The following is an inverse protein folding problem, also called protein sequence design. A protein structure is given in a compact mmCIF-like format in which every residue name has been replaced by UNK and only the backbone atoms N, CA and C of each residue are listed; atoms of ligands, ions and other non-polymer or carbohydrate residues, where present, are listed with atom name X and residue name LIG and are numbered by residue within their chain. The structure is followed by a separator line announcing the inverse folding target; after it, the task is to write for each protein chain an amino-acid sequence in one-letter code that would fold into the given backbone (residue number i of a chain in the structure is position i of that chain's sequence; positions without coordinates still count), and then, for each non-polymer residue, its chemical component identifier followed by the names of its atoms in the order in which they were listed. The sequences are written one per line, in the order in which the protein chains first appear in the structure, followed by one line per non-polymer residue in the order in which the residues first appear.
data_IF_002126584966
#
_entry.id   IF_002126584966
#
_cell.length_a   1.000
_cell.length_b   1.000
_cell.length_c   1.000
_cell.angle_alpha   90.00
_cell.angle_beta   90.00
_cell.angle_gamma   90.00
#
_symmetry.space_group_name_H-M   'P 1'
#
loop_
_entity.id
_entity.type
_entity.pdbx_description
1 polymer ?
#
# COMPACT_ATOMS: atom_id res chain seq x y z
N UNK A 1 -34.85 -12.11 -45.49
CA UNK A 1 -34.35 -12.93 -45.89
C UNK A 1 -33.36 -13.63 -45.86
N UNK A 2 -33.80 -14.82 -45.11
CA UNK A 2 -32.48 -15.75 -44.59
C UNK A 2 -32.10 -16.99 -45.56
N UNK A 3 -30.94 -16.73 -45.90
CA UNK A 3 -29.76 -18.03 -45.82
C UNK A 3 -29.00 -18.43 -44.84
N UNK A 4 -28.19 -19.76 -44.81
CA UNK A 4 -27.16 -20.76 -43.86
C UNK A 4 -26.70 -20.99 -45.39
N UNK A 5 -25.70 -21.74 -44.75
CA UNK A 5 -24.87 -22.38 -45.45
C UNK A 5 -23.32 -23.18 -44.73
N UNK A 6 -23.91 -24.56 -44.30
CA UNK A 6 -22.45 -24.98 -43.56
C UNK A 6 -21.31 -25.55 -44.03
N UNK A 7 -20.95 -26.75 -43.54
CA UNK A 7 -19.43 -27.08 -43.95
C UNK A 7 -19.74 -28.36 -44.70
N UNK A 8 -19.11 -28.60 -45.72
CA UNK A 8 -18.55 -30.05 -46.19
C UNK A 8 -17.16 -30.13 -45.75
N UNK A 9 -16.91 -31.58 -46.26
CA UNK A 9 -14.90 -31.85 -45.57
C UNK A 9 -14.70 -32.48 -46.03
N UNK A 10 -13.31 -33.09 -45.46
CA UNK A 10 -12.02 -33.92 -45.99
C UNK A 10 -10.99 -34.10 -47.40
N UNK A 11 -10.32 -34.22 -46.96
CA UNK A 11 -8.89 -35.55 -47.09
C UNK A 11 -8.08 -34.90 -48.44
N UNK A 12 -6.95 -35.40 -48.63
CA UNK A 12 -5.83 -36.16 -47.88
C UNK A 12 -4.23 -35.91 -48.19
N UNK A 13 -3.19 -36.38 -47.42
CA UNK A 13 -1.84 -35.98 -47.36
C UNK A 13 -1.08 -35.14 -47.68
N UNK A 14 0.24 -34.81 -46.72
CA UNK A 14 0.63 -35.42 -45.68
C UNK A 14 1.86 -36.02 -46.08
N UNK A 15 3.11 -35.35 -45.27
CA UNK A 15 4.12 -36.09 -44.76
C UNK A 15 4.82 -35.29 -43.25
N UNK A 16 5.46 -35.94 -42.99
CA UNK A 16 5.77 -36.21 -41.44
C UNK A 16 7.11 -35.32 -40.90
N UNK A 17 6.31 -34.85 -39.51
CA UNK A 17 7.45 -33.94 -38.82
C UNK A 17 6.76 -33.84 -37.37
N UNK A 18 7.52 -34.62 -36.10
CA UNK A 18 6.91 -34.92 -34.45
C UNK A 18 8.19 -34.85 -33.85
N UNK A 19 7.61 -34.04 -32.53
CA UNK A 19 7.36 -33.64 -31.21
C UNK A 19 5.95 -33.03 -30.16
N UNK A 20 6.38 -33.67 -29.04
CA UNK A 20 5.40 -33.29 -28.26
C UNK A 20 5.54 -32.52 -26.91
N UNK A 21 4.99 -32.00 -26.33
CA UNK A 21 5.05 -30.96 -25.31
C UNK A 21 4.66 -31.62 -24.15
N UNK A 22 6.03 -30.99 -23.23
CA UNK A 22 6.24 -31.38 -22.40
C UNK A 22 5.48 -30.71 -21.02
N UNK A 23 4.78 -31.55 -20.12
CA UNK A 23 3.73 -31.34 -18.72
C UNK A 23 4.45 -31.27 -17.94
N UNK A 24 5.01 -30.41 -17.12
CA UNK A 24 5.69 -29.95 -15.44
C UNK A 24 4.70 -30.47 -14.90
N UNK A 25 4.80 -31.63 -14.42
CA UNK A 25 3.69 -32.31 -13.00
C UNK A 25 4.91 -32.67 -11.89
N UNK A 26 4.41 -30.99 -11.00
CA UNK A 26 4.87 -31.21 -9.22
C UNK A 26 4.46 -32.15 -8.46
N UNK A 27 5.57 -32.84 -7.85
CA UNK A 27 5.34 -33.90 -7.05
C UNK A 27 4.77 -32.92 -5.81
N UNK A 28 4.11 -33.04 -4.85
CA UNK A 28 4.05 -33.14 -4.09
C UNK A 28 5.03 -33.67 -3.09
N UNK A 29 5.88 -33.22 -1.74
CA UNK A 29 6.25 -33.78 -1.08
C UNK A 29 5.14 -34.28 0.54
N UNK A 30 5.11 -35.18 1.17
CA UNK A 30 4.40 -35.06 2.31
C UNK A 30 5.03 -34.72 3.47
N UNK A 31 4.60 -33.80 4.34
CA UNK A 31 5.04 -33.33 5.61
C UNK A 31 5.98 -33.88 6.32
N UNK A 32 6.74 -33.39 6.52
CA UNK A 32 7.66 -33.77 8.03
C UNK A 32 7.22 -33.32 9.48
N UNK A 33 6.93 -34.91 10.02
CA UNK A 33 6.64 -34.11 11.44
C UNK A 33 7.62 -34.46 12.38
N UNK A 34 7.52 -33.24 12.79
CA UNK A 34 8.50 -32.46 13.93
C UNK A 34 7.60 -33.10 15.32
N UNK A 35 8.33 -34.11 15.90
CA UNK A 35 8.22 -34.64 17.22
C UNK A 35 8.94 -33.74 18.49
N UNK A 36 8.09 -32.42 18.56
CA UNK A 36 9.29 -32.07 19.90
C UNK A 36 8.86 -33.01 21.16
N UNK A 37 10.07 -33.18 21.67
CA UNK A 37 10.09 -34.00 22.95
C UNK A 37 11.43 -33.17 23.97
N UNK A 38 10.75 -32.79 25.11
CA UNK A 38 11.36 -32.31 26.10
C UNK A 38 12.59 -32.72 26.83
N UNK A 39 13.18 -32.02 27.40
CA UNK A 39 14.54 -32.99 28.07
C UNK A 39 15.58 -32.16 28.85
N UNK A 40 15.35 -32.20 30.07
CA UNK A 40 16.03 -31.03 30.87
C UNK A 40 18.06 -30.61 30.95
N UNK A 41 18.16 -29.61 31.25
CA UNK A 41 19.34 -29.39 31.08
C UNK A 41 20.40 -29.95 32.15
N UNK A 42 21.81 -31.11 31.73
CA UNK A 42 22.99 -30.62 32.28
C UNK A 42 24.17 -29.99 31.15
N UNK A 43 25.14 -30.08 31.95
CA UNK A 43 26.45 -29.57 31.87
C UNK A 43 27.45 -30.36 31.02
N UNK A 44 28.45 -29.58 30.72
CA UNK A 44 29.99 -29.73 30.41
C UNK A 44 30.71 -30.52 29.19
N UNK A 45 31.16 -30.00 28.19
CA UNK A 45 32.53 -29.71 27.70
C UNK A 45 33.03 -30.89 27.04
N UNK A 46 34.34 -30.12 26.29
CA UNK A 46 35.37 -31.15 25.41
C UNK A 46 35.30 -31.57 23.92
N UNK A 47 36.06 -31.64 23.31
CA UNK A 47 36.23 -31.45 21.68
C UNK A 47 36.76 -33.12 21.21
N UNK A 48 36.98 -33.59 20.14
CA UNK A 48 38.16 -33.57 19.20
C UNK A 48 37.56 -34.16 17.79
N UNK A 49 38.67 -34.22 16.49
CA UNK A 49 38.49 -34.45 15.14
C UNK A 49 38.34 -35.66 14.94
N UNK A 50 37.89 -36.46 13.45
CA UNK A 50 38.63 -37.10 12.45
C UNK A 50 37.57 -37.62 11.38
N UNK A 51 37.54 -38.23 10.53
CA UNK A 51 37.45 -38.02 9.29
C UNK A 51 36.60 -39.46 8.73
N UNK A 52 36.18 -39.87 7.50
CA UNK A 52 35.82 -41.15 6.42
C UNK A 52 35.03 -42.17 7.23
N UNK A 53 34.55 -42.47 6.77
CA UNK A 53 34.69 -43.69 5.31
C UNK A 53 33.09 -43.81 4.54
N UNK A 54 33.55 -43.62 3.02
CA UNK A 54 32.15 -44.26 2.16
C UNK A 54 32.13 -45.89 2.39
N UNK A 55 30.59 -46.39 2.13
CA UNK A 55 30.70 -47.83 1.13
C UNK A 55 28.98 -48.19 0.84
N UNK A 56 28.64 -48.74 -0.82
CA UNK A 56 27.57 -48.57 -1.44
C UNK A 56 27.18 -50.70 -1.08
N UNK A 57 26.21 -50.80 -1.41
CA UNK A 57 25.81 -52.00 -1.83
C UNK A 57 23.81 -52.03 -1.87
N UNK A 58 23.11 -52.08 -2.94
CA UNK A 58 22.77 -53.48 -4.02
C UNK A 58 22.71 -54.83 -3.54
N UNK A 59 21.45 -55.37 -3.89
CA UNK A 59 20.80 -55.36 -4.48
C UNK A 59 18.96 -56.26 -4.24
N UNK A 60 18.05 -56.01 -5.21
CA UNK A 60 17.17 -56.91 -5.75
C UNK A 60 16.66 -58.09 -4.83
N UNK A 61 15.17 -58.11 -4.96
CA UNK A 61 14.38 -59.31 -5.16
C UNK A 61 12.79 -58.96 -5.11
N UNK A 62 12.38 -59.81 -5.29
CA UNK A 62 10.71 -59.77 -5.33
C UNK A 62 9.82 -61.04 -5.69
N UNK A 63 8.96 -61.21 -4.84
CA UNK A 63 7.71 -62.18 -4.99
C UNK A 63 6.64 -62.11 -4.37
N UNK A 64 5.76 -62.55 -4.52
CA UNK A 64 4.48 -62.19 -5.29
C UNK A 64 3.20 -63.18 -4.95
N UNK A 65 2.19 -63.08 -4.69
CA UNK A 65 0.80 -63.96 -4.95
C UNK A 65 0.10 -63.97 -3.23
N UNK A 66 -1.06 -63.96 -2.97
CA UNK A 66 -2.35 -64.46 -2.44
C UNK A 66 -2.28 -64.75 -0.71
N UNK A 67 -3.46 -65.21 0.11
CA UNK A 67 -4.86 -64.95 -0.14
C UNK A 67 -5.65 -65.16 0.62
N UNK A 68 -7.00 -64.24 0.91
CA UNK A 68 -7.99 -64.71 1.92
C UNK A 68 -8.24 -65.66 3.43
N UNK A 69 -8.62 -65.22 4.22
CA UNK A 69 -9.85 -65.84 5.35
C UNK A 69 -10.37 -64.86 5.95
N UNK A 70 -11.34 -65.36 6.16
CA UNK A 70 -12.59 -64.52 7.39
C UNK A 70 -12.77 -66.02 7.99
N UNK A 71 -14.23 -65.41 8.75
CA UNK A 71 -13.96 -64.65 10.29
C UNK A 71 -14.19 -65.59 11.61
N UNK A 72 -14.50 -65.43 12.72
CA UNK A 72 -15.69 -65.79 13.62
C UNK A 72 -15.68 -64.89 14.76
N UNK A 73 -17.06 -65.11 15.12
CA UNK A 73 -17.35 -64.08 16.11
C UNK A 73 -18.13 -65.01 17.55
N UNK A 74 -18.48 -64.26 18.49
CA UNK A 74 -19.19 -64.12 19.70
C UNK A 74 -19.76 -63.13 20.67
N UNK A 75 -21.14 -62.92 20.99
CA UNK A 75 -21.17 -61.32 21.66
C UNK A 75 -22.27 -62.33 22.85
N UNK A 76 -22.43 -60.91 23.81
CA UNK A 76 -23.53 -61.08 24.73
C UNK A 76 -22.81 -59.78 26.04
N UNK A 77 -23.53 -58.99 26.67
CA UNK A 77 -24.90 -59.18 27.06
C UNK A 77 -25.87 -57.48 26.86
N UNK A 78 -26.98 -57.45 26.92
CA UNK A 78 -28.05 -56.15 26.80
C UNK A 78 -28.12 -55.86 27.68
N UNK A 79 -28.90 -53.97 27.51
CA UNK A 79 -30.05 -53.78 28.26
C UNK A 79 -30.24 -52.20 27.78
N UNK A 80 -30.79 -52.27 26.59
CA UNK A 80 -32.32 -51.98 26.44
C UNK A 80 -33.10 -51.10 27.65
N UNK A 81 -33.34 -49.61 26.56
CA UNK A 81 -34.33 -49.42 26.44
C UNK A 81 -34.69 -48.37 24.96
N UNK A 82 -36.18 -48.96 24.22
CA UNK A 82 -37.06 -48.63 23.41
C UNK A 82 -37.74 -47.27 23.18
N UNK A 83 -37.71 -46.86 22.41
CA UNK A 83 -37.91 -46.85 21.09
C UNK A 83 -37.62 -45.29 20.53
N UNK A 84 -38.01 -45.00 18.64
CA UNK A 84 -38.51 -44.45 17.73
C UNK A 84 -37.66 -44.59 16.61
N UNK A 85 -37.60 -46.03 15.75
CA UNK A 85 -36.94 -45.77 14.88
C UNK A 85 -37.63 -45.21 13.32
N UNK A 86 -37.13 -44.26 12.84
CA UNK A 86 -37.79 -43.62 11.43
C UNK A 86 -36.62 -43.42 10.40
N UNK A 87 -36.45 -43.88 8.93
CA UNK A 87 -36.22 -43.66 7.98
C UNK A 87 -35.06 -43.83 7.99
N UNK A 88 -33.58 -44.76 7.99
CA UNK A 88 -32.81 -44.67 7.10
C UNK A 88 -32.34 -44.09 5.47
N UNK A 89 -32.57 -42.78 5.13
CA UNK A 89 -32.34 -42.51 3.78
C UNK A 89 -31.39 -41.40 3.60
N UNK A 90 -30.63 -41.68 3.06
CA UNK A 90 -29.47 -40.45 2.83
C UNK A 90 -30.40 -39.60 2.00
N UNK A 91 -30.61 -38.12 2.03
CA UNK A 91 -31.20 -37.28 1.46
C UNK A 91 -30.13 -37.26 0.42
N UNK A 92 -30.54 -36.88 -1.33
CA UNK A 92 -29.18 -37.40 -2.50
C UNK A 92 -29.09 -35.49 -2.07
N UNK A 93 -28.14 -34.67 -2.00
CA UNK A 93 -27.81 -33.35 -1.45
C UNK A 93 -27.88 -32.48 -3.31
N UNK A 94 -29.41 -32.33 -3.63
CA UNK A 94 -29.34 -31.57 -4.97
C UNK A 94 -28.84 -29.80 -4.54
N UNK A 95 -28.00 -29.36 -5.76
CA UNK A 95 -27.30 -27.89 -5.18
C UNK A 95 -27.67 -27.03 -4.92
N UNK A 96 -28.93 -26.73 -4.09
CA UNK A 96 -29.72 -25.52 -3.89
C UNK A 96 -30.25 -25.41 -1.89
N UNK A 97 -29.06 -25.86 -1.43
CA UNK A 97 -29.51 -26.33 -0.05
C UNK A 97 -28.45 -24.63 0.45
N UNK A 98 -28.71 -23.52 0.20
CA UNK A 98 -27.77 -22.09 0.64
C UNK A 98 -28.19 -22.08 1.96
N UNK A 99 -27.24 -22.58 3.13
CA UNK A 99 -27.21 -22.27 4.54
C UNK A 99 -27.10 -20.63 4.39
N UNK A 100 -28.37 -19.95 5.03
CA UNK A 100 -28.27 -18.67 4.91
C UNK A 100 -27.89 -18.42 6.66
N UNK A 101 -26.85 -18.43 6.90
CA UNK A 101 -25.46 -17.92 8.20
C UNK A 101 -26.71 -16.77 9.06
N UNK A 102 -27.51 -17.55 9.85
CA UNK A 102 -27.90 -16.78 10.93
C UNK A 102 -27.18 -16.00 12.12
N UNK A 103 -27.36 -14.92 12.36
CA UNK A 103 -27.05 -13.95 12.86
C UNK A 103 -26.57 -14.45 14.19
N UNK A 104 -26.63 -15.28 14.79
CA UNK A 104 -26.03 -16.05 15.84
C UNK A 104 -24.73 -16.44 15.42
N UNK A 105 -24.51 -16.74 14.09
CA UNK A 105 -23.37 -17.47 14.09
C UNK A 105 -22.05 -16.16 14.13
N UNK A 106 -22.69 -15.15 13.66
CA UNK A 106 -21.42 -13.98 13.58
C UNK A 106 -20.99 -13.58 15.11
N UNK A 107 -22.64 -13.85 15.72
CA UNK A 107 -21.83 -13.45 17.30
C UNK A 107 -21.21 -13.89 18.00
N UNK A 108 -20.42 -15.09 17.75
CA UNK A 108 -19.85 -15.84 18.09
C UNK A 108 -18.42 -15.87 17.72
N UNK A 109 -17.95 -15.19 16.47
CA UNK A 109 -16.80 -15.07 16.20
C UNK A 109 -16.07 -13.82 16.55
N UNK A 110 -15.06 -13.48 17.19
CA UNK A 110 -14.15 -12.80 17.93
C UNK A 110 -14.04 -11.14 16.89
N UNK A 111 -13.88 -11.88 15.45
CA UNK A 111 -13.54 -10.33 14.49
C UNK A 111 -14.99 -9.83 13.86
N UNK A 112 -16.30 -10.44 14.46
CA UNK A 112 -17.39 -10.30 13.64
C UNK A 112 -18.13 -9.84 14.64
N UNK A 113 -18.35 -9.96 15.91
CA UNK A 113 -19.06 -9.52 17.26
C UNK A 113 -18.65 -8.39 17.41
N UNK A 114 -19.68 -7.73 17.26
CA UNK A 114 -20.05 -5.38 17.60
C UNK A 114 -20.84 -5.56 18.74
N UNK A 115 -20.96 -6.66 19.76
CA UNK A 115 -21.98 -6.58 20.94
C UNK A 115 -23.32 -5.79 20.48
N UNK A 116 -23.67 -4.28 21.13
CA UNK A 116 -24.56 -3.54 20.92
C UNK A 116 -24.52 -2.64 19.75
N UNK A 117 -23.46 -2.35 19.05
CA UNK A 117 -23.12 -1.43 18.11
C UNK A 117 -23.32 -1.39 16.45
N UNK A 118 -24.67 -2.59 16.61
CA UNK A 118 -24.67 -2.74 15.53
C UNK A 118 -26.30 -1.43 14.60
N UNK A 119 -26.04 -0.54 13.94
CA UNK A 119 -27.12 0.26 13.60
C UNK A 119 -28.51 -1.04 13.22
N UNK A 120 -30.05 -0.24 12.97
CA UNK A 120 -30.87 -0.74 12.69
C UNK A 120 -30.81 -1.37 11.65
N UNK A 121 -30.21 -1.11 9.94
CA UNK A 121 -30.32 -1.51 8.96
C UNK A 121 -29.54 -3.07 9.11
N UNK A 122 -28.27 -2.71 10.06
CA UNK A 122 -27.34 -3.98 10.10
C UNK A 122 -28.16 -4.78 11.04
N UNK A 123 -29.05 -4.87 12.09
CA UNK A 123 -30.22 -5.96 13.15
C UNK A 123 -31.03 -6.14 11.89
N UNK A 124 -31.25 -6.08 10.97
CA UNK A 124 -32.47 -6.36 10.14
C UNK A 124 -31.64 -7.03 8.91
N UNK A 125 -30.78 -6.89 8.45
CA UNK A 125 -29.96 -7.33 7.22
C UNK A 125 -29.21 -8.59 8.17
N UNK A 126 -28.68 -8.68 9.31
CA UNK A 126 -28.46 -9.58 10.23
C UNK A 126 -29.56 -10.87 10.73
N UNK A 127 -30.54 -10.27 11.06
CA UNK A 127 -31.85 -11.17 11.69
C UNK A 127 -31.29 -10.75 13.14
N UNK A 128 -30.84 -9.60 13.60
CA UNK A 128 -30.91 -9.22 15.37
C UNK A 128 -31.85 -8.39 15.42
N UNK A 129 -32.89 -8.09 15.30
CA UNK A 129 -33.68 -7.10 15.36
C UNK A 129 -34.53 -8.13 16.48
N UNK A 130 -34.62 -7.44 17.36
CA UNK A 130 -35.43 -8.65 18.87
C UNK A 130 -34.28 -9.40 19.40
N UNK A 131 -33.04 -9.73 19.31
CA UNK A 131 -31.94 -10.15 19.80
C UNK A 131 -31.26 -9.22 20.78
N UNK A 132 -31.27 -8.11 20.35
CA UNK A 132 -30.41 -6.89 21.52
C UNK A 132 -31.45 -5.79 21.76
N UNK A 133 -31.63 -4.90 22.74
CA UNK A 133 -32.71 -4.16 23.40
C UNK A 133 -31.97 -2.93 22.16
N UNK A 134 -33.77 -2.19 22.21
CA UNK A 134 -33.37 -0.87 21.51
C UNK A 134 -32.59 -0.30 22.47
N UNK A 135 -32.31 0.77 21.68
CA UNK A 135 -31.22 1.82 21.83
C UNK A 135 -31.22 3.10 22.04
N UNK A 136 -31.84 3.71 23.75
CA UNK A 136 -32.24 5.21 23.64
C UNK A 136 -30.99 5.90 23.53
N UNK A 137 -31.02 7.43 23.23
CA UNK A 137 -29.50 8.00 22.58
C UNK A 137 -30.03 9.06 23.45
N UNK A 138 -28.67 8.79 24.51
CA UNK A 138 -28.25 9.83 25.49
C UNK A 138 -26.97 10.30 25.63
N UNK A 139 -26.10 10.11 24.49
CA UNK A 139 -25.16 11.10 24.04
C UNK A 139 -24.60 12.21 24.48
N UNK A 140 -25.50 13.13 24.00
CA UNK A 140 -25.42 14.50 23.78
C UNK A 140 -25.29 15.39 25.99
N UNK A 141 -26.01 14.83 26.94
CA UNK A 141 -26.08 15.34 28.10
C UNK A 141 -24.54 14.54 28.56
N UNK A 142 -23.73 13.72 28.77
CA UNK A 142 -22.80 12.90 29.08
C UNK A 142 -22.05 14.05 28.23
N UNK A 143 -21.62 14.19 26.90
CA UNK A 143 -20.72 15.01 26.60
C UNK A 143 -21.33 16.13 27.37
N UNK A 144 -21.71 16.95 27.97
CA UNK A 144 -21.99 18.63 28.62
C UNK A 144 -21.44 18.38 29.56
N UNK A 145 -21.85 16.82 30.37
CA UNK A 145 -21.29 17.40 31.88
C UNK A 145 -20.05 17.18 32.06
N UNK A 146 -19.29 16.19 31.19
CA UNK A 146 -17.66 16.16 30.94
C UNK A 146 -17.00 17.42 30.69
N UNK A 147 -17.62 17.92 29.75
CA UNK A 147 -16.96 19.54 29.95
C UNK A 147 -16.61 20.40 30.97
N UNK A 148 -18.28 20.64 31.53
CA UNK A 148 -18.57 21.16 32.75
C UNK A 148 -17.20 20.78 33.89
N UNK A 149 -16.92 19.63 34.44
CA UNK A 149 -16.35 18.92 35.38
C UNK A 149 -14.63 19.37 34.85
N UNK A 150 -14.39 19.05 33.57
CA UNK A 150 -13.46 19.67 33.20
C UNK A 150 -12.25 20.64 33.27
N UNK A 151 -13.77 21.75 33.29
CA UNK A 151 -13.30 23.59 33.16
C UNK A 151 -12.72 23.61 34.59
N UNK A 152 -14.14 23.40 35.67
CA UNK A 152 -14.31 23.83 37.35
C UNK A 152 -12.91 22.85 37.47
N UNK A 153 -12.13 21.86 37.25
CA UNK A 153 -10.69 21.18 37.63
C UNK A 153 -9.60 22.00 37.46
N UNK A 154 -9.91 22.69 36.45
CA UNK A 154 -8.22 23.74 35.37
C UNK A 154 -8.91 24.94 35.92
N UNK A 155 -9.48 25.31 35.47
CA UNK A 155 -10.04 26.70 35.98
C UNK A 155 -8.98 27.68 37.09
N UNK A 156 -8.95 26.92 38.44
CA UNK A 156 -8.30 27.03 39.24
C UNK A 156 -6.87 27.58 39.70
N UNK A 157 -6.03 26.74 38.62
CA UNK A 157 -4.86 27.55 38.59
C UNK A 157 -3.60 27.60 37.46
N UNK A 158 -3.51 28.72 37.76
CA UNK A 158 -2.92 30.06 37.27
C UNK A 158 -3.12 31.05 37.24
N UNK A 159 -2.18 32.06 38.57
CA UNK A 159 -2.29 33.25 38.76
C UNK A 159 -0.86 33.83 39.03
N UNK A 160 0.30 34.85 39.24
CA UNK A 160 1.10 35.33 39.41
C UNK A 160 2.53 34.44 38.72
N UNK A 161 3.27 34.82 37.95
CA UNK A 161 4.29 35.92 37.70
C UNK A 161 4.69 36.19 36.73
N UNK A 162 5.80 37.02 36.23
CA UNK A 162 6.22 38.52 35.41
C UNK A 162 7.21 37.93 34.60
N UNK A 163 7.84 38.87 33.39
CA UNK A 163 8.88 39.36 33.09
C UNK A 163 9.82 38.68 31.78
N UNK A 164 9.34 39.36 30.79
CA UNK A 164 10.33 39.34 29.63
C UNK A 164 11.20 37.93 28.70
N UNK A 165 10.78 38.04 27.70
CA UNK A 165 11.87 37.23 26.33
C UNK A 165 11.01 38.14 25.31
N UNK A 166 11.40 39.05 24.39
CA UNK A 166 11.19 39.00 23.11
C UNK A 166 11.76 38.01 22.04
N UNK A 167 11.13 36.94 21.19
CA UNK A 167 11.30 36.33 20.38
C UNK A 167 10.69 36.98 19.09
N UNK A 168 11.22 37.56 18.62
CA UNK A 168 10.86 37.96 16.57
C UNK A 168 10.08 37.21 15.80
N UNK A 169 8.98 36.72 15.95
CA UNK A 169 8.43 36.00 14.66
C UNK A 169 8.55 37.51 13.85
N UNK A 170 9.33 37.26 12.61
CA UNK A 170 8.79 38.26 11.01
C UNK A 170 7.14 37.80 10.84
N UNK A 171 6.10 38.51 10.55
CA UNK A 171 4.94 38.51 10.22
C UNK A 171 4.88 37.81 8.55
N UNK A 172 4.78 37.01 8.24
CA UNK A 172 4.45 36.70 6.05
C UNK A 172 3.15 37.43 6.27
N UNK A 173 3.44 38.46 5.16
CA UNK A 173 3.04 39.05 4.64
C UNK A 173 1.35 38.52 3.48
N UNK A 174 0.34 38.47 4.14
CA UNK A 174 -0.88 37.50 3.60
C UNK A 174 -1.35 38.23 2.84
N UNK A 175 -0.96 39.23 1.50
CA UNK A 175 -1.65 39.80 1.09
C UNK A 175 -0.81 39.22 -1.00
N UNK A 176 -0.51 38.17 -1.16
CA UNK A 176 -1.14 37.79 -2.00
C UNK A 176 -2.21 37.33 -2.41
N UNK A 177 -3.42 38.17 -3.93
CA UNK A 177 -3.98 37.30 -4.73
C UNK A 177 -5.46 36.32 -3.84
N UNK A 178 -6.14 36.92 -2.66
CA UNK A 178 -7.38 36.78 -2.59
C UNK A 178 -8.25 36.10 -4.09
N UNK A 179 -8.65 35.27 -3.98
CA UNK A 179 -9.61 35.06 -5.20
C UNK A 179 -10.79 33.97 -4.38
N UNK A 180 -11.86 34.95 -4.24
CA UNK A 180 -13.40 34.25 -3.35
C UNK A 180 -13.62 33.23 -3.89
N UNK A 181 -13.04 32.42 -3.05
CA UNK A 181 -13.92 30.82 -3.57
C UNK A 181 -12.63 29.41 -3.70
N UNK A 182 -11.83 29.68 -3.31
CA UNK A 182 -10.30 28.72 -3.46
C UNK A 182 -10.78 27.78 -2.53
N UNK A 183 -9.77 26.71 -2.85
CA UNK A 183 -9.73 25.05 -2.18
C UNK A 183 -9.87 25.51 -0.30
N UNK A 184 -10.52 25.16 0.50
CA UNK A 184 -10.56 25.23 2.05
C UNK A 184 -10.08 23.95 2.61
N UNK A 185 -8.64 24.12 3.16
CA UNK A 185 -7.96 22.72 4.05
C UNK A 185 -8.63 22.62 4.99
N UNK A 186 -9.31 21.13 5.22
CA UNK A 186 -10.30 20.65 6.27
C UNK A 186 -9.38 20.31 7.50
N UNK A 187 -9.93 20.37 8.54
CA UNK A 187 -9.05 20.45 10.16
C UNK A 187 -8.75 19.09 10.16
N UNK A 188 -9.28 18.27 9.41
CA UNK A 188 -8.87 16.40 9.89
C UNK A 188 -9.19 15.54 8.49
N UNK A 189 -8.10 14.64 8.71
CA UNK A 189 -8.36 13.66 7.78
C UNK A 189 -9.60 12.72 7.56
N UNK A 190 -9.44 12.00 7.04
CA UNK A 190 -10.64 10.59 6.33
C UNK A 190 -11.00 10.22 7.65
N UNK A 191 -10.37 9.76 8.97
CA UNK A 191 -10.06 9.61 10.31
C UNK A 191 -10.35 10.40 11.01
N UNK A 192 -10.50 11.65 10.60
CA UNK A 192 -10.97 12.47 12.03
C UNK A 192 -9.66 12.89 12.87
N UNK A 193 -8.27 12.41 12.56
CA UNK A 193 -7.37 12.74 12.78
C UNK A 193 -6.28 14.18 12.59
N UNK A 194 -5.09 14.38 12.83
CA UNK A 194 -4.09 15.83 12.20
C UNK A 194 -3.71 15.00 11.04
N UNK A 195 -3.82 15.75 9.62
CA UNK A 195 -2.59 15.16 8.65
C UNK A 195 -1.41 14.89 8.82
N UNK A 196 -0.68 13.29 8.66
CA UNK A 196 0.61 13.28 8.36
C UNK A 196 1.01 13.35 10.05
N UNK A 197 0.46 12.99 10.94
CA UNK A 197 0.46 12.62 12.29
C UNK A 197 1.36 11.15 12.82
N UNK A 198 2.41 11.14 12.64
CA UNK A 198 2.90 9.83 13.12
C UNK A 198 3.35 9.50 14.88
N UNK A 199 2.74 10.45 15.82
CA UNK A 199 3.29 10.55 17.00
C UNK A 199 1.50 9.58 17.40
N UNK A 200 0.24 9.74 17.00
CA UNK A 200 -0.81 9.23 17.43
C UNK A 200 -0.83 7.38 17.28
N UNK A 201 -0.94 7.28 18.39
CA UNK A 201 -1.38 5.98 18.64
C UNK A 201 -2.66 5.24 18.19
N UNK A 202 -2.11 4.50 17.05
CA UNK A 202 -2.94 3.76 16.20
C UNK A 202 -2.40 2.68 15.76
N UNK A 203 -3.72 1.88 15.16
CA UNK A 203 -3.39 0.27 14.57
C UNK A 203 -2.35 0.62 13.28
N UNK A 204 -2.72 1.91 12.35
CA UNK A 204 -1.28 1.94 11.33
C UNK A 204 -0.44 2.04 12.00
N UNK A 205 -0.50 2.97 13.18
CA UNK A 205 1.29 3.86 13.80
C UNK A 205 2.40 2.49 13.47
N UNK A 206 2.05 1.35 13.90
CA UNK A 206 3.09 0.19 13.86
C UNK A 206 3.16 -0.58 12.33
N UNK A 207 2.42 -0.13 11.80
CA UNK A 207 2.68 -0.69 9.84
C UNK A 207 3.50 0.42 9.68
N UNK A 208 3.15 2.29 9.93
CA UNK A 208 3.83 2.96 9.10
C UNK A 208 5.28 3.03 9.76
N UNK A 209 5.79 2.82 10.96
CA UNK A 209 6.64 2.74 11.66
C UNK A 209 7.74 1.36 10.77
N UNK A 210 7.07 0.47 10.74
CA UNK A 210 7.63 -0.31 10.88
C UNK A 210 8.25 -0.65 9.27
N UNK A 211 7.11 0.10 8.07
CA UNK A 211 7.00 0.37 6.77
C UNK A 211 8.75 1.42 6.91
N UNK A 212 8.56 2.49 7.30
CA UNK A 212 9.82 3.50 7.17
C UNK A 212 10.80 2.93 7.67
N UNK A 213 11.16 2.40 8.69
CA UNK A 213 12.65 1.80 9.22
C UNK A 213 13.03 0.32 8.10
N UNK A 214 11.94 -0.11 7.15
CA UNK A 214 12.12 -1.48 6.09
C UNK A 214 12.97 -0.22 5.26
N UNK A 215 12.16 1.16 4.82
CA UNK A 215 12.93 1.84 4.32
C UNK A 215 14.04 2.00 3.81
N UNK A 216 14.14 3.09 5.12
CA UNK A 216 16.00 3.75 5.43
C UNK A 216 16.69 3.10 5.95
N UNK A 217 16.44 1.83 6.45
CA UNK A 217 18.03 0.50 6.03
C UNK A 217 17.93 -0.04 4.47
N UNK A 218 17.46 0.01 3.80
CA UNK A 218 17.01 -0.63 2.63
C UNK A 218 17.39 0.33 2.14
N UNK A 219 16.92 1.63 1.30
CA UNK A 219 17.35 2.48 0.64
C UNK A 219 19.00 3.71 0.55
N UNK A 220 19.71 2.40 -0.27
CA UNK A 220 21.40 2.62 0.11
C UNK A 220 21.56 3.22 -1.61
N UNK A 221 22.56 4.07 -1.17
CA UNK A 221 22.99 5.01 -2.83
C UNK A 221 23.12 3.82 -3.91
N UNK A 222 23.83 2.40 -3.50
CA UNK A 222 24.16 1.76 -4.60
C UNK A 222 22.80 1.02 -4.80
N UNK A 223 21.87 0.69 -3.92
CA UNK A 223 20.49 0.39 -4.27
C UNK A 223 19.98 1.07 -5.20
N UNK A 224 19.36 2.11 -4.66
CA UNK A 224 18.57 3.10 -5.83
C UNK A 224 19.63 3.51 -7.12
N UNK A 225 21.14 3.24 -7.20
CA UNK A 225 21.59 3.69 -8.09
C UNK A 225 20.98 1.91 -9.21
N UNK A 226 21.33 0.82 -8.58
CA UNK A 226 20.65 -0.20 -9.33
C UNK A 226 19.19 -0.06 -10.16
N UNK A 227 18.35 0.27 -8.90
CA UNK A 227 17.08 0.54 -9.36
C UNK A 227 16.88 1.26 -10.31
N UNK A 228 17.84 2.83 -10.71
CA UNK A 228 17.05 3.47 -11.73
C UNK A 228 18.04 2.77 -12.80
N UNK A 229 19.06 2.05 -12.92
CA UNK A 229 19.83 1.21 -13.64
C UNK A 229 18.58 0.79 -14.63
N UNK A 230 18.18 -0.36 -13.78
CA UNK A 230 17.16 -1.40 -14.42
C UNK A 230 15.88 -0.95 -14.75
N UNK A 231 15.06 0.07 -14.17
CA UNK A 231 13.86 0.97 -14.53
C UNK A 231 13.93 1.80 -15.01
N UNK A 232 15.59 2.73 -15.45
CA UNK A 232 15.07 3.91 -16.24
C UNK A 232 14.79 3.23 -18.04
N UNK A 233 15.04 1.74 -18.22
CA UNK A 233 14.88 1.51 -19.67
C UNK A 233 13.52 1.76 -19.84
N UNK A 234 12.46 1.36 -19.34
CA UNK A 234 10.88 1.38 -19.46
C UNK A 234 10.51 0.55 -20.41
N UNK A 235 10.87 -1.24 -20.47
CA UNK A 235 10.26 -2.06 -20.77
C UNK A 235 9.54 -3.53 -20.24
N UNK A 236 8.97 -2.93 -19.74
CA UNK A 236 7.51 -4.07 -18.67
C UNK A 236 6.43 -4.04 -19.26
N UNK A 237 5.93 -2.67 -19.78
CA UNK A 237 4.50 -2.48 -20.80
C UNK A 237 4.42 -1.32 -21.45
N UNK A 238 3.92 -1.42 -22.49
CA UNK A 238 3.10 -0.42 -23.38
C UNK A 238 1.97 -0.21 -22.91
N UNK A 239 1.76 1.55 -22.43
CA UNK A 239 -0.07 1.87 -21.91
C UNK A 239 0.05 3.35 -22.21
N UNK A 240 -1.22 3.69 -22.01
CA UNK A 240 -1.44 5.19 -21.75
C UNK A 240 -1.52 5.60 -20.61
N UNK A 241 -1.45 7.19 -20.49
CA UNK A 241 -1.69 7.49 -18.85
C UNK A 241 -3.09 6.77 -18.26
N UNK A 242 -3.96 7.04 -18.76
CA UNK A 242 -5.21 6.76 -18.63
C UNK A 242 -5.44 4.77 -18.28
N UNK A 243 -5.13 4.43 -19.09
CA UNK A 243 -4.72 2.63 -18.82
C UNK A 243 -4.02 2.87 -17.54
N UNK A 244 -3.45 3.13 -17.06
CA UNK A 244 -2.32 3.19 -16.10
C UNK A 244 -3.06 3.69 -14.83
N UNK A 245 -4.39 4.76 -14.71
CA UNK A 245 -5.10 5.32 -13.61
C UNK A 245 -6.30 4.04 -13.16
N UNK A 246 -6.53 3.17 -14.84
CA UNK A 246 -7.30 2.51 -14.41
C UNK A 246 -6.62 1.00 -13.69
N UNK A 247 -5.42 1.01 -14.17
CA UNK A 247 -4.62 -0.22 -13.50
C UNK A 247 -4.43 -0.02 -12.14
N UNK A 248 -4.29 1.03 -11.58
CA UNK A 248 -3.92 0.93 -10.43
C UNK A 248 -5.15 1.09 -9.18
N UNK A 249 -6.44 1.14 -9.77
CA UNK A 249 -7.74 1.11 -8.94
C UNK A 249 -7.51 -0.22 -7.83
N UNK A 250 -6.86 -1.19 -8.14
CA UNK A 250 -6.82 -2.62 -7.34
C UNK A 250 -5.43 -2.59 -6.42
N UNK A 251 -4.78 -1.24 -6.13
CA UNK A 251 -3.49 -1.31 -4.91
C UNK A 251 -4.00 0.12 -3.72
N UNK A 252 -3.52 -0.48 -2.98
CA UNK A 252 -3.55 0.55 -1.41
C UNK A 252 -2.45 0.76 -1.15
N UNK A 253 -2.21 1.80 -1.10
CA UNK A 253 -1.00 2.21 -0.57
C UNK A 253 -0.56 2.17 1.14
N UNK A 254 0.19 1.48 1.92
CA UNK A 254 0.56 1.13 3.60
C UNK A 254 1.59 2.23 3.84
N UNK A 255 2.14 3.21 3.27
CA UNK A 255 2.86 4.44 3.62
C UNK A 255 1.70 5.75 4.17
N UNK A 256 0.18 5.69 3.72
CA UNK A 256 -0.13 6.79 3.82
C UNK A 256 -1.19 6.48 5.37
N UNK A 257 -1.22 7.49 6.23
CA UNK A 257 -2.18 7.49 7.16
C UNK A 257 -3.45 8.02 7.17
N UNK A 258 -3.79 8.68 5.75
CA UNK A 258 -5.02 9.78 6.02
C UNK A 258 -5.86 8.98 4.84
N UNK A 259 -6.23 8.16 4.43
CA UNK A 259 -6.57 7.50 3.02
C UNK A 259 -7.19 5.93 3.06
N UNK A 260 -8.46 5.55 2.69
CA UNK A 260 -9.19 4.29 2.25
C UNK A 260 -9.70 3.85 1.05
N UNK A 261 -9.20 4.98 0.33
CA UNK A 261 -9.78 4.94 -1.17
C UNK A 261 -9.35 4.58 -2.62
N UNK A 262 -9.43 3.96 -3.70
CA UNK A 262 -8.79 3.63 -4.43
C UNK A 262 -8.10 4.98 -4.83
N UNK A 263 -6.65 4.19 -5.46
CA UNK A 263 -5.94 5.11 -6.54
C UNK A 263 -6.29 6.16 -6.83
N UNK A 264 -7.30 5.52 -8.19
CA UNK A 264 -7.62 6.60 -8.71
C UNK A 264 -8.77 8.26 -8.55
N UNK A 265 -9.49 7.88 -7.62
CA UNK A 265 -10.26 8.61 -6.93
C UNK A 265 -9.19 9.72 -6.44
N UNK A 266 -8.13 9.37 -5.60
CA UNK A 266 -7.25 10.22 -4.73
C UNK A 266 -6.53 11.48 -6.14
N UNK A 267 -6.05 10.67 -7.41
CA UNK A 267 -5.58 11.18 -8.84
C UNK A 267 -6.33 12.50 -8.80
N UNK A 268 -7.74 12.04 -9.04
CA UNK A 268 -9.47 12.76 -9.44
C UNK A 268 -9.40 13.83 -8.28
N UNK A 269 -9.60 13.83 -7.30
CA UNK A 269 -9.59 14.42 -5.69
C UNK A 269 -8.76 15.66 -6.05
N UNK A 270 -7.37 15.21 -6.25
CA UNK A 270 -5.97 15.74 -6.46
C UNK A 270 -6.50 16.86 -8.00
N UNK A 271 -6.69 16.69 -9.03
CA UNK A 271 -6.62 17.01 -9.95
C UNK A 271 -7.64 18.19 -10.34
N UNK A 272 -8.82 17.58 -9.58
CA UNK A 272 -9.95 18.56 -9.53
C UNK A 272 -10.27 19.66 -8.85
N UNK A 273 -9.84 19.78 -7.56
CA UNK A 273 -9.28 20.14 -6.82
C UNK A 273 -8.24 21.54 -7.06
N UNK A 274 -7.23 21.10 -7.80
CA UNK A 274 -6.28 21.71 -8.35
C UNK A 274 -7.21 22.80 -9.96
N UNK A 275 -7.78 22.12 -10.18
CA UNK A 275 -8.96 22.79 -11.61
C UNK A 275 -9.39 23.91 -11.35
N UNK A 276 -10.43 23.42 -10.07
CA UNK A 276 -11.27 24.86 -9.48
C UNK A 276 -10.26 25.97 -8.98
N UNK A 277 -9.12 25.74 -8.29
CA UNK A 277 -8.48 27.17 -7.86
C UNK A 277 -7.30 27.31 -9.30
N UNK A 278 -6.78 26.60 -10.05
CA UNK A 278 -6.29 27.31 -11.19
C UNK A 278 -6.50 26.90 -12.37
N UNK A 279 -8.02 27.02 -12.95
CA UNK A 279 -8.48 26.76 -13.80
C UNK A 279 -7.69 27.20 -15.35
N UNK A 280 -7.10 27.78 -15.21
CA UNK A 280 -6.27 28.10 -16.42
C UNK A 280 -4.54 27.64 -16.73
N UNK A 281 -3.95 26.55 -15.16
CA UNK A 281 -2.89 26.21 -15.20
C UNK A 281 -3.46 24.13 -15.66
N UNK A 282 -3.82 23.68 -17.06
CA UNK A 282 -4.15 22.75 -17.36
C UNK A 282 -3.10 21.66 -16.82
N UNK A 283 -1.34 22.17 -17.16
CA UNK A 283 -0.27 21.58 -17.33
C UNK A 283 -0.53 20.85 -16.00
N UNK A 284 -0.70 21.97 -14.86
CA UNK A 284 -0.45 21.74 -13.29
C UNK A 284 -1.96 20.48 -12.73
N UNK A 285 -3.15 20.81 -13.55
CA UNK A 285 -4.12 19.60 -13.53
C UNK A 285 -3.82 18.25 -13.50
N UNK A 286 -3.44 18.28 -15.33
CA UNK A 286 -2.57 16.89 -15.50
C UNK A 286 -1.63 16.27 -14.33
N UNK A 287 -1.23 17.26 -13.42
CA UNK A 287 0.13 16.64 -12.81
C UNK A 287 -0.79 15.82 -11.28
N UNK A 288 -1.58 17.04 -11.02
CA UNK A 288 -2.57 16.33 -10.13
C UNK A 288 -2.90 14.84 -10.90
N UNK A 289 -3.51 14.40 -12.20
CA UNK A 289 -3.99 13.22 -12.31
C UNK A 289 -2.74 12.31 -12.17
N UNK A 290 -1.44 12.63 -12.21
CA UNK A 290 -0.36 11.80 -12.98
C UNK A 290 0.47 11.33 -12.10
N UNK A 291 0.98 12.37 -10.70
CA UNK A 291 1.94 12.68 -9.84
C UNK A 291 2.44 10.91 -9.10
N UNK A 292 1.09 10.04 -8.79
CA UNK A 292 0.99 8.95 -8.03
C UNK A 292 1.18 7.90 -8.69
N UNK A 293 1.59 7.84 -10.59
CA UNK A 293 1.48 6.94 -11.46
C UNK A 293 2.30 5.83 -11.62
N UNK A 294 3.56 6.65 -10.82
CA UNK A 294 4.94 5.67 -10.50
C UNK A 294 4.56 4.39 -9.64
N UNK A 295 3.26 4.47 -8.91
CA UNK A 295 2.92 3.46 -7.69
C UNK A 295 2.86 1.74 -8.32
N UNK A 296 2.86 1.92 -10.00
CA UNK A 296 2.21 0.85 -10.86
C UNK A 296 3.56 -0.33 -10.55
N UNK A 297 4.87 0.25 -9.68
CA UNK A 297 5.83 -0.75 -9.83
C UNK A 297 5.53 -1.65 -8.60
N UNK A 298 4.50 -1.58 -7.79
CA UNK A 298 3.68 -2.49 -6.47
C UNK A 298 3.44 -3.38 -7.46
N UNK A 299 2.94 -3.45 -8.65
CA UNK A 299 2.33 -4.84 -9.74
C UNK A 299 2.87 -5.48 -9.90
N UNK A 300 2.75 -7.18 -10.09
CA UNK A 300 4.12 -7.92 -10.94
C UNK A 300 4.54 -7.67 -12.43
N UNK A 301 3.30 -7.29 -12.69
CA UNK A 301 3.98 -6.74 -14.40
C UNK A 301 5.42 -5.71 -14.24
N UNK A 302 5.39 -5.27 -13.37
CA UNK A 302 6.46 -4.00 -12.98
C UNK A 302 7.24 -4.62 -12.28
N UNK A 303 7.14 -5.63 -11.42
CA UNK A 303 8.10 -6.20 -10.55
C UNK A 303 7.85 -6.62 -9.43
N UNK A 304 6.97 -6.22 -8.86
CA UNK A 304 6.05 -6.05 -7.70
C UNK A 304 7.00 -5.65 -6.69
N UNK A 305 7.77 -4.96 -6.80
CA UNK A 305 8.25 -4.06 -5.77
C UNK A 305 7.01 -4.38 -4.02
N UNK A 306 8.62 -4.43 -2.95
CA UNK A 306 7.99 -3.96 -1.69
C UNK A 306 7.18 -2.36 -1.32
N UNK A 307 6.22 -2.25 -0.91
CA UNK A 307 6.13 -0.81 -0.80
C UNK A 307 6.92 -0.06 -0.11
N UNK A 308 7.81 -0.42 0.45
CA UNK A 308 9.10 0.46 1.10
C UNK A 308 10.07 1.08 0.04
N UNK A 309 10.12 0.33 -1.24
CA UNK A 309 11.03 0.81 -2.61
C UNK A 309 9.93 1.25 -3.22
N UNK A 310 8.88 1.94 -3.42
CA UNK A 310 7.77 2.35 -4.18
C UNK A 310 7.12 3.64 -3.46
N UNK A 311 7.08 3.73 -2.27
CA UNK A 311 5.87 4.59 -1.60
C UNK A 311 6.76 5.32 -0.61
N UNK A 312 6.11 6.23 0.13
CA UNK A 312 6.77 6.88 1.35
C UNK A 312 7.40 7.85 0.93
N UNK A 313 7.62 9.22 2.38
CA UNK A 313 8.60 10.31 1.99
C UNK A 313 10.07 9.81 1.40
N UNK A 314 10.40 10.88 0.35
CA UNK A 314 11.86 10.27 -0.23
C UNK A 314 12.83 11.48 0.09
N UNK A 315 14.16 10.96 -0.03
CA UNK A 315 15.16 11.82 0.52
C UNK A 315 16.27 11.45 -0.50
N UNK A 316 17.45 12.55 -0.24
CA UNK A 316 18.86 12.34 -1.08
C UNK A 316 19.26 10.65 -0.32
N UNK A 317 20.38 9.94 -1.09
CA UNK A 317 20.98 9.06 -1.01
C UNK A 317 22.59 9.70 -0.93
N UNK A 318 23.47 9.24 -0.75
CA UNK A 318 24.72 9.43 -0.92
C UNK A 318 25.47 10.65 -0.56
N UNK A 319 24.27 11.37 0.29
CA UNK A 319 24.96 12.38 1.67
C UNK A 319 24.11 12.16 2.76
N UNK A 320 25.05 13.05 4.00
CA UNK A 320 24.27 12.62 4.91
C UNK A 320 22.65 13.00 5.08
N UNK A 321 22.03 11.85 5.98
CA UNK A 321 20.57 12.17 6.43
C UNK A 321 20.48 13.13 7.36
N UNK A 322 19.81 14.11 6.94
CA UNK A 322 19.14 14.96 7.63
C UNK A 322 18.28 14.84 9.02
N UNK A 323 18.21 15.27 9.87
CA UNK A 323 17.07 14.58 11.13
C UNK A 323 15.45 15.21 10.67
N UNK A 324 15.08 16.04 10.01
CA UNK A 324 13.77 16.41 9.47
C UNK A 324 13.28 15.57 8.78
N UNK A 325 13.83 14.11 8.22
CA UNK A 325 13.36 13.19 7.77
C UNK A 325 12.80 12.06 9.03
N UNK A 326 11.11 12.03 8.32
CA UNK A 326 10.18 11.07 9.11
C UNK A 326 11.02 9.70 9.81
N UNK A 327 10.60 9.50 11.20
CA UNK A 327 11.59 8.30 12.09
C UNK A 327 13.35 8.05 11.82
N UNK A 328 13.66 9.29 11.56
CA UNK A 328 15.41 9.60 11.20
C UNK A 328 15.98 8.65 11.95
N UNK A 329 15.50 8.14 13.15
CA UNK A 329 16.29 7.06 14.11
C UNK A 329 16.69 5.64 13.86
N UNK A 330 15.96 5.36 12.45
CA UNK A 330 16.33 4.04 12.05
C UNK A 330 17.21 3.92 10.45
N UNK A 331 17.68 5.33 10.70
CA UNK A 331 19.05 5.10 9.45
C UNK A 331 20.15 5.04 10.38
N UNK A 332 20.31 5.29 11.58
CA UNK A 332 21.61 3.95 12.55
C UNK A 332 21.46 3.16 12.25
N UNK A 333 20.81 1.68 11.29
CA UNK A 333 21.14 0.74 11.04
C UNK A 333 21.27 0.29 9.41
N UNK A 334 21.15 1.66 8.40
CA UNK A 334 21.83 2.00 7.11
C UNK A 334 22.85 2.18 6.55
N UNK A 335 23.74 0.83 6.09
CA UNK A 335 25.34 0.97 5.76
C UNK A 335 26.02 2.16 5.38
N UNK A 336 25.08 2.99 4.68
CA UNK A 336 25.83 4.38 3.94
C UNK A 336 25.76 5.23 5.30
N UNK A 337 24.84 5.41 6.67
CA UNK A 337 25.04 6.47 7.27
C UNK A 337 26.57 6.51 8.46
N UNK A 338 27.01 5.31 8.38
CA UNK A 338 28.88 5.21 8.94
C UNK A 338 29.86 5.59 7.50
N UNK A 339 29.27 5.47 6.30
CA UNK A 339 30.24 5.41 5.29
C UNK A 339 30.71 6.45 5.41
N UNK A 340 32.27 6.92 5.41
CA UNK A 340 32.77 7.89 5.23
C UNK A 340 32.90 8.67 3.66
N UNK A 341 32.38 7.96 2.41
CA UNK A 341 32.14 8.54 1.33
C UNK A 341 30.83 9.48 1.27
N UNK A 342 29.52 8.96 2.14
CA UNK A 342 28.39 9.44 1.98
C UNK A 342 27.92 9.91 3.20
N UNK A 343 28.54 9.83 4.56
CA UNK A 343 27.84 10.60 5.64
C UNK A 343 28.54 12.04 6.01
N UNK A 344 28.52 12.62 5.22
CA UNK A 344 28.85 14.25 4.68
C UNK A 344 28.00 14.93 4.25
N UNK A 345 27.77 16.59 4.58
CA UNK A 345 26.92 17.45 4.03
C UNK A 345 26.51 17.06 2.77
N UNK A 346 27.72 16.89 1.85
CA UNK A 346 27.56 16.82 0.34
C UNK A 346 27.68 15.77 0.21
N UNK A 347 28.70 14.44 0.88
CA UNK A 347 28.70 13.67 0.45
C UNK A 347 29.72 12.86 -1.23
N UNK A 348 28.76 12.36 -2.03
CA UNK A 348 28.92 12.62 -3.71
C UNK A 348 28.98 13.66 -4.35
N UNK A 349 28.00 14.75 -3.65
CA UNK A 349 27.41 15.80 -4.26
C UNK A 349 28.73 16.99 -4.28
N UNK A 350 28.38 18.10 -4.68
CA UNK A 350 28.79 19.66 -5.14
C UNK A 350 27.82 20.32 -4.39
N UNK A 351 28.11 21.57 -3.71
CA UNK A 351 26.89 22.70 -3.67
C UNK A 351 26.38 23.20 -4.99
N UNK A 352 25.07 23.25 -4.56
CA UNK A 352 24.47 23.98 -5.71
C UNK A 352 24.24 23.44 -7.43
N UNK A 353 24.79 21.71 -6.84
CA UNK A 353 24.45 21.09 -7.89
C UNK A 353 23.17 20.70 -8.80
N UNK A 354 22.38 21.02 -8.29
CA UNK A 354 20.88 20.98 -8.47
C UNK A 354 20.35 19.40 -8.35
N UNK A 355 18.75 19.44 -7.87
CA UNK A 355 18.25 18.00 -7.40
C UNK A 355 18.26 17.51 -8.60
N UNK A 356 18.31 17.54 -9.82
CA UNK A 356 18.37 17.04 -10.65
C UNK A 356 19.27 15.76 -10.95
N UNK A 357 20.56 16.33 -10.38
CA UNK A 357 21.62 15.67 -10.39
C UNK A 357 22.18 14.65 -8.95
N UNK A 358 20.68 14.72 -8.11
CA UNK A 358 21.01 14.24 -6.62
C UNK A 358 20.43 13.12 -7.29
N UNK A 359 21.05 11.65 -6.35
CA UNK A 359 20.08 10.61 -6.64
C UNK A 359 19.08 10.55 -5.09
N UNK A 360 18.11 10.74 -5.21
CA UNK A 360 17.16 10.13 -4.91
C UNK A 360 16.61 8.42 -3.85
N UNK A 361 16.23 8.51 -3.04
CA UNK A 361 15.74 7.28 -2.78
C UNK A 361 14.35 6.89 -3.51
N UNK A 362 14.52 5.64 -3.81
CA UNK A 362 13.77 4.85 -5.05
C UNK A 362 12.70 4.74 -4.74
N UNK A 363 11.54 5.76 -5.86
CA UNK A 363 10.29 4.92 -5.66
C UNK A 363 9.31 5.87 -6.71
N UNK A 364 8.08 5.86 -6.80
CA UNK A 364 7.59 6.43 -7.47
C UNK A 364 7.42 7.92 -7.91
N UNK A 365 8.16 8.85 -7.49
CA UNK A 365 8.33 10.14 -8.12
C UNK A 365 9.11 9.44 -8.81
N UNK A 366 10.26 9.22 -9.00
CA UNK A 366 11.91 9.12 -9.85
C UNK A 366 11.52 8.37 -11.11
N UNK A 367 10.62 7.29 -10.75
CA UNK A 367 10.10 6.40 -11.55
C UNK A 367 9.07 7.00 -12.69
N UNK A 368 7.98 7.59 -12.34
CA UNK A 368 7.14 8.37 -13.06
C UNK A 368 7.92 10.02 -13.66
N UNK A 369 9.07 10.60 -13.19
CA UNK A 369 9.49 11.27 -13.92
C UNK A 369 10.39 10.63 -15.21
N UNK A 370 10.51 9.31 -14.80
CA UNK A 370 11.55 9.16 -15.52
C UNK A 370 10.83 8.49 -16.82
N UNK A 371 9.58 8.10 -16.75
CA UNK A 371 8.33 7.53 -17.68
C UNK A 371 7.67 8.73 -18.47
N UNK A 372 7.84 9.77 -17.78
CA UNK A 372 7.63 11.27 -18.54
C UNK A 372 8.45 11.88 -19.47
N UNK A 373 9.91 11.77 -18.75
CA UNK A 373 10.63 12.62 -19.59
C UNK A 373 11.49 11.51 -20.83
N UNK A 374 11.60 10.58 -20.61
CA UNK A 374 11.73 9.35 -21.65
C UNK A 374 10.40 9.05 -22.53
N UNK A 375 9.45 9.31 -22.42
CA UNK A 375 8.33 9.31 -23.37
C UNK A 375 7.99 10.52 -23.98
N UNK A 376 9.13 11.78 -23.83
CA UNK A 376 8.95 13.13 -24.16
C UNK A 376 7.52 13.80 -24.20
N UNK A 377 7.22 14.16 -22.70
CA UNK A 377 6.13 15.08 -22.50
C UNK A 377 6.82 16.41 -22.69
N UNK A 378 5.51 17.15 -22.74
CA UNK A 378 5.74 18.88 -22.94
C UNK A 378 4.79 19.42 -21.77
N UNK A 379 4.89 18.45 -20.41
CA UNK A 379 5.11 19.36 -19.27
C UNK A 379 6.03 20.27 -19.06
N UNK A 380 5.84 21.66 -18.58
CA UNK A 380 7.15 22.03 -18.01
C UNK A 380 7.68 21.89 -16.78
N UNK A 381 8.95 22.43 -16.81
CA UNK A 381 9.83 22.19 -15.78
C UNK A 381 9.27 22.20 -14.42
N UNK A 382 8.04 22.75 -14.06
CA UNK A 382 7.43 22.81 -12.71
C UNK A 382 6.79 21.51 -13.10
N UNK A 383 5.79 20.96 -13.40
CA UNK A 383 5.29 19.92 -13.26
C UNK A 383 6.20 18.66 -13.18
N UNK A 384 7.21 18.76 -14.56
CA UNK A 384 8.22 17.48 -13.79
C UNK A 384 8.79 17.33 -12.67
N UNK A 385 9.26 18.27 -11.66
CA UNK A 385 9.64 18.52 -10.55
C UNK A 385 9.04 18.37 -9.72
N UNK A 386 7.61 18.67 -9.81
CA UNK A 386 6.60 18.21 -8.43
C UNK A 386 6.47 16.80 -8.48
N UNK A 387 6.32 16.04 -9.80
CA UNK A 387 6.35 14.97 -10.18
C UNK A 387 7.67 13.99 -9.08
N UNK A 388 8.82 14.78 -9.58
CA UNK A 388 10.02 13.75 -8.94
C UNK A 388 10.07 14.44 -7.54
N UNK A 389 9.42 15.38 -6.74
CA UNK A 389 9.92 15.99 -5.59
C UNK A 389 8.75 16.19 -4.81
N UNK A 390 7.71 15.76 -4.97
CA UNK A 390 6.33 15.84 -4.14
C UNK A 390 6.54 15.13 -2.83
N UNK A 391 6.91 13.72 -2.51
CA UNK A 391 7.32 13.25 -1.61
C UNK A 391 8.54 13.69 -0.74
N UNK A 392 8.82 15.07 -1.10
CA UNK A 392 10.61 15.15 -0.43
C UNK A 392 10.15 15.96 0.95
N UNK A 393 9.48 15.94 1.62
CA UNK A 393 8.71 16.62 2.69
C UNK A 393 10.17 17.32 3.81
N UNK A 394 11.27 16.56 3.49
CA UNK A 394 12.22 16.88 4.34
C UNK A 394 12.62 18.56 3.83
N UNK A 395 12.60 18.60 2.46
CA UNK A 395 12.90 19.84 1.84
C UNK A 395 12.10 21.24 1.37
N UNK A 396 10.22 20.54 1.20
CA UNK A 396 9.78 21.22 1.22
C UNK A 396 8.24 21.71 2.41
N UNK A 397 8.37 20.85 3.48
CA UNK A 397 7.59 21.29 4.61
C UNK A 397 9.19 21.74 5.92
N UNK A 398 10.19 20.72 5.58
CA UNK A 398 11.02 21.34 6.74
C UNK A 398 12.33 22.13 6.28
N UNK A 399 13.07 22.43 5.43
CA UNK A 399 13.53 23.29 4.30
C UNK A 399 15.27 22.79 4.66
N UNK A 400 14.96 21.61 4.63
CA UNK A 400 16.39 21.20 4.73
C UNK A 400 17.21 20.67 2.94
N UNK A 401 18.36 20.40 2.80
CA UNK A 401 18.80 20.12 1.34
C UNK A 401 18.78 21.24 0.32
N UNK A 402 18.56 22.35 1.14
CA UNK A 402 18.25 23.38 -0.15
C UNK A 402 20.28 23.99 -0.43
N UNK A 403 20.96 23.56 0.25
CA UNK A 403 22.35 23.85 -0.27
C UNK A 403 22.68 22.64 -1.54
N UNK A 404 21.83 21.88 -1.82
CA UNK A 404 22.03 20.87 -3.07
C UNK A 404 21.21 21.73 -4.31
N UNK A 405 20.11 22.20 -4.18
CA UNK A 405 18.98 23.41 -4.92
C UNK A 405 20.10 24.09 -6.12
N UNK A 406 19.69 24.42 -7.09
CA UNK A 406 20.50 25.47 -8.16
C UNK A 406 18.94 26.36 -8.55
N UNK A 407 18.99 27.36 -9.01
CA UNK A 407 17.92 28.67 -9.52
C UNK A 407 16.69 28.00 -9.64
N UNK A 408 16.68 26.87 -10.76
CA UNK A 408 15.74 26.66 -11.20
C UNK A 408 14.97 25.63 -10.56
N UNK A 409 15.61 25.02 -9.56
CA UNK A 409 14.95 23.97 -8.14
C UNK A 409 14.10 25.03 -7.52
N UNK A 410 14.83 26.33 -7.17
CA UNK A 410 14.34 27.34 -6.44
C UNK A 410 12.86 28.37 -7.07
N UNK A 411 12.94 28.09 -8.34
CA UNK A 411 11.70 28.27 -8.92
C UNK A 411 10.51 27.71 -8.75
N UNK A 412 11.24 26.52 -9.03
CA UNK A 412 10.08 25.13 -9.37
C UNK A 412 9.30 24.52 -8.05
N UNK A 413 10.10 24.99 -6.78
CA UNK A 413 9.86 24.76 -5.19
C UNK A 413 8.60 25.77 -4.87
N UNK A 414 8.46 26.69 -5.59
CA UNK A 414 7.04 27.73 -5.59
C UNK A 414 5.73 26.86 -5.87
N UNK A 415 5.99 25.70 -6.94
CA UNK A 415 5.16 25.47 -7.45
C UNK A 415 4.59 23.83 -6.77
N UNK A 416 5.91 23.39 -6.61
CA UNK A 416 5.41 22.31 -5.80
C UNK A 416 4.90 22.27 -4.21
N UNK A 417 5.32 23.85 -3.38
CA UNK A 417 4.26 24.02 -2.36
C UNK A 417 2.90 24.74 -2.14
N UNK A 418 2.53 25.06 -3.80
CA UNK A 418 1.24 25.00 -4.25
C UNK A 418 0.56 23.63 -4.66
N UNK A 419 0.76 22.69 -5.26
CA UNK A 419 0.74 21.69 -5.42
C UNK A 419 0.62 20.67 -3.96
N UNK A 420 1.83 20.80 -3.07
CA UNK A 420 1.39 19.69 -1.94
C UNK A 420 0.29 20.18 -0.80
N UNK A 421 -0.46 21.36 -1.45
CA UNK A 421 -1.62 21.42 -0.77
C UNK A 421 -3.32 20.86 -1.34
N UNK A 422 -2.84 20.44 -2.66
CA UNK A 422 -4.01 19.58 -3.15
C UNK A 422 -4.20 18.13 -2.59
N UNK A 423 -2.66 17.66 -2.78
CA UNK A 423 -1.87 16.12 -2.65
C UNK A 423 -2.59 16.10 -1.44
N UNK A 424 -2.13 16.84 -0.56
CA UNK A 424 -2.05 16.12 1.05
C UNK A 424 -3.90 16.33 1.48
N UNK A 425 -4.11 17.09 1.33
CA UNK A 425 -6.16 18.47 1.56
C UNK A 425 -6.96 18.04 0.99
N UNK A 426 -6.86 17.21 -0.41
CA UNK A 426 -8.16 17.33 -1.49
C UNK A 426 -8.63 15.43 -0.62
N UNK A 427 -8.19 14.98 -0.41
CA UNK A 427 -8.65 13.42 0.40
C UNK A 427 -9.59 13.48 1.20
N UNK A 428 -10.60 12.85 0.32
CA UNK A 428 -11.67 12.55 0.73
C UNK A 428 -12.53 11.71 0.44
N UNK A 429 -13.95 11.79 1.23
CA UNK A 429 -15.71 11.08 0.95
C UNK A 429 -16.08 11.32 0.06
N UNK A 430 -15.66 11.75 -0.60
CA UNK A 430 -16.63 12.70 -1.54
C UNK A 430 -15.67 12.46 -3.34
N UNK A 431 -16.52 11.17 -3.79
CA UNK A 431 -15.93 10.58 -4.97
C UNK A 431 -15.90 11.41 -5.73
N UNK A 432 -15.09 11.54 -7.05
CA UNK A 432 -15.29 12.16 -8.55
C UNK A 432 -16.35 11.37 -9.50
N UNK A 433 -17.38 11.96 -10.20
CA UNK A 433 -17.77 11.15 -11.14
C UNK A 433 -16.78 10.94 -12.45
N UNK A 434 -16.17 10.04 -12.06
CA UNK A 434 -15.18 9.21 -13.54
C UNK A 434 -15.45 9.79 -14.54
N UNK A 435 -16.73 9.20 -15.17
CA UNK A 435 -17.12 9.54 -16.71
C UNK A 435 -17.25 10.57 -17.12
N UNK A 436 -17.65 11.42 -16.54
CA UNK A 436 -17.73 12.59 -16.30
C UNK A 436 -16.51 13.80 -16.51
N UNK A 437 -15.59 13.40 -15.73
CA UNK A 437 -14.18 13.85 -16.03
C UNK A 437 -12.81 13.32 -16.73
N UNK A 438 -13.76 12.69 -16.85
CA UNK A 438 -12.38 11.35 -18.13
C UNK A 438 -12.21 12.15 -19.57
N UNK A 439 -13.29 12.44 -20.28
CA UNK A 439 -13.18 12.97 -21.34
C UNK A 439 -12.35 14.75 -21.24
N UNK A 440 -12.25 15.23 -20.19
CA UNK A 440 -11.48 16.24 -20.29
C UNK A 440 -10.14 15.91 -19.99
N UNK A 441 -10.01 14.85 -18.73
CA UNK A 441 -8.14 14.53 -18.51
C UNK A 441 -7.55 13.76 -19.27
N UNK A 442 -8.35 13.20 -20.39
CA UNK A 442 -8.15 12.40 -21.82
C UNK A 442 -7.75 13.59 -23.24
N UNK A 443 -8.30 14.30 -23.56
CA UNK A 443 -7.76 15.31 -23.35
C UNK A 443 -6.47 16.58 -23.58
N UNK A 444 -6.24 16.68 -22.06
CA UNK A 444 -5.21 16.86 -21.35
C UNK A 444 -3.63 15.82 -21.63
N UNK A 445 -3.89 14.32 -21.38
CA UNK A 445 -3.13 13.49 -22.00
C UNK A 445 -2.77 13.43 -23.45
N UNK A 446 -3.61 13.59 -24.33
CA UNK A 446 -2.91 13.92 -25.92
C UNK A 446 -2.75 15.40 -25.89
N UNK A 447 -2.74 16.49 -24.72
CA UNK A 447 -1.81 17.90 -25.17
C UNK A 447 -0.32 17.24 -24.63
N UNK A 448 -0.46 16.26 -23.52
CA UNK A 448 1.12 16.50 -23.07
C UNK A 448 2.03 15.08 -23.24
N UNK A 449 1.41 14.62 -23.75
CA UNK A 449 2.23 13.15 -23.70
C UNK A 449 1.40 12.33 -25.41
N UNK A 450 2.60 11.49 -25.79
CA UNK A 450 2.39 10.37 -26.69
C UNK A 450 1.13 9.40 -26.49
N UNK A 451 0.06 9.16 -27.56
CA UNK A 451 -1.17 8.23 -27.00
C UNK A 451 -0.62 6.85 -26.10
N UNK A 452 0.60 6.42 -26.15
CA UNK A 452 1.12 5.36 -25.78
C UNK A 452 2.26 5.63 -25.21
N UNK A 453 2.62 5.09 -23.92
CA UNK A 453 3.58 5.65 -23.23
C UNK A 453 4.50 4.06 -23.19
N UNK A 454 5.86 4.30 -22.58
CA UNK A 454 6.31 3.22 -22.79
C UNK A 454 6.56 3.09 -20.71
N UNK A 455 6.58 1.73 -19.84
CA UNK A 455 6.88 1.99 -18.88
C UNK A 455 7.56 0.53 -18.09
#
# INVERSE_FOLDING_TARGET
MFSLSRCCFLNNVGIYGSYSPITYRQKRQPPTSVRVIASGPDRDNDSVITETTLKESRENAASVLHADSKPTVSAEVHDIYEDDAAATEEPLVTTWAISVASGYSLFQDPRHNKGHAFTETQKDAYYLSGLLPPQELQFEEIAKNNAFDLLEKYGAAHHVFNDEAEEKMVPIDEKGLVLDGGFVVPQTNSFGHTFRDYAVESERQQAVENFYRSNHISQTYDFVKRMREEYGILNRMEMSIWECCELLNDVVDESDPDLDETQIEHLLQTAEAIRKDYPNEDWLQLTGLIHDLGKVLLLPNFGGLPQWAVVGDIYPVGCAFDESIVHHKYFKENPDYNNPAYNTKYGVYSEGCGLNNVMMSFGHDDYMYLVAKENKTTLPSAGLFIIRYHSFYALHRSGAYKHLMNEEDAENLKWLHIFNKYDLYSKSKVRINVEEVKPYYLSLIEKYFPAKLRW
#
